data_IF_300284502257
#
_entry.id   IF_300284502257
#
_cell.length_a   1.000
_cell.length_b   1.000
_cell.length_c   1.000
_cell.angle_alpha   90.00
_cell.angle_beta   90.00
_cell.angle_gamma   90.00
#
_symmetry.space_group_name_H-M   'P 1'
#
loop_
_entity.id
_entity.type
_entity.pdbx_description
1 polymer ?
#
# COMPACT_ATOMS: atom_id res chain seq x y z
N UNK A 1 -2.56 6.66 18.57
CA UNK A 1 -1.84 6.47 17.67
C UNK A 1 -3.33 6.15 16.40
N UNK A 2 -3.32 7.60 15.72
CA UNK A 2 -4.51 7.62 14.81
C UNK A 2 -3.97 6.55 13.58
N UNK A 3 -4.54 5.14 13.67
CA UNK A 3 -4.21 4.17 12.64
C UNK A 3 -4.98 4.97 11.20
N UNK A 4 -3.73 5.71 10.49
CA UNK A 4 -4.23 5.73 9.12
C UNK A 4 -4.46 5.21 8.23
N UNK A 5 -5.49 5.18 7.58
CA UNK A 5 -6.12 4.31 6.66
C UNK A 5 -5.37 4.25 5.45
N UNK A 6 -4.33 3.88 4.89
CA UNK A 6 -4.23 3.92 3.62
C UNK A 6 -5.10 3.42 2.57
N UNK A 7 -5.96 4.64 1.35
CA UNK A 7 -6.05 3.75 0.44
C UNK A 7 -5.55 4.39 -1.14
N UNK A 8 -5.60 2.93 -2.02
CA UNK A 8 -5.16 2.93 -3.15
C UNK A 8 -6.12 2.86 -4.04
N UNK A 9 -5.61 3.10 -5.68
CA UNK A 9 -7.18 3.05 -6.41
C UNK A 9 -6.16 2.18 -7.45
N UNK A 10 -6.47 0.99 -8.05
CA UNK A 10 -5.87 0.33 -8.91
C UNK A 10 -6.65 0.13 -9.92
N UNK A 11 -6.68 0.02 -11.47
CA UNK A 11 -7.10 -0.08 -13.00
C UNK A 11 -7.73 -1.08 -13.31
N UNK A 12 -8.87 -1.13 -13.25
CA UNK A 12 -9.05 -2.58 -13.86
C UNK A 12 -8.92 -3.05 -15.43
N UNK A 13 -7.03 -4.09 -14.73
CA UNK A 13 -5.99 -4.04 -16.12
C UNK A 13 -6.72 -6.18 -16.25
N UNK A 14 -8.21 -6.37 -16.53
CA UNK A 14 -8.51 -7.64 -16.12
C UNK A 14 -7.81 -8.83 -15.24
N UNK A 15 -7.24 -7.91 -14.06
CA UNK A 15 -7.06 -8.90 -12.34
C UNK A 15 -8.21 -9.45 -11.57
N UNK A 16 -8.29 -10.77 -11.90
CA UNK A 16 -9.36 -11.19 -11.09
C UNK A 16 -9.02 -11.05 -9.60
N UNK A 17 -10.61 -10.56 -8.96
CA UNK A 17 -10.42 -9.96 -7.10
C UNK A 17 -9.62 -10.82 -6.46
N UNK A 18 -9.51 -11.96 -6.77
CA UNK A 18 -9.14 -13.42 -5.97
C UNK A 18 -7.89 -12.80 -5.61
N UNK A 19 -7.35 -12.46 -7.22
CA UNK A 19 -5.72 -12.47 -7.04
C UNK A 19 -5.16 -10.98 -6.26
N UNK A 20 -5.88 -9.74 -6.35
CA UNK A 20 -5.78 -8.64 -5.84
C UNK A 20 -5.64 -9.23 -4.59
N UNK A 21 -6.77 -9.76 -3.98
CA UNK A 21 -7.15 -9.83 -2.67
C UNK A 21 -6.21 -10.63 -1.57
N UNK A 22 -5.83 -12.05 -2.27
CA UNK A 22 -4.73 -12.41 -1.75
C UNK A 22 -3.38 -12.28 -1.59
N UNK A 23 -2.92 -11.16 -2.77
CA UNK A 23 -1.19 -10.64 -2.59
C UNK A 23 -1.68 -9.33 -2.14
N UNK A 24 -2.21 -8.83 -1.68
CA UNK A 24 -3.23 -7.60 -0.79
C UNK A 24 -2.94 -8.39 0.40
N UNK A 25 -3.58 -9.01 1.19
CA UNK A 25 -3.55 -9.99 2.44
C UNK A 25 -2.06 -10.25 2.49
N UNK A 26 -1.50 -10.88 1.91
CA UNK A 26 -0.01 -11.40 2.13
C UNK A 26 0.78 -10.10 2.37
N UNK A 27 1.03 -9.02 1.81
CA UNK A 27 1.75 -8.12 1.78
C UNK A 27 1.37 -7.19 3.09
N UNK A 28 -0.19 -6.68 2.54
CA UNK A 28 -0.70 -6.01 3.52
C UNK A 28 -1.01 -6.02 5.36
N UNK A 29 -1.42 -7.69 5.23
CA UNK A 29 -2.33 -8.48 6.34
C UNK A 29 -3.55 -8.23 6.50
N UNK A 30 -4.41 -9.10 6.66
CA UNK A 30 -5.61 -10.10 7.04
C UNK A 30 -6.72 -8.63 6.88
N UNK A 31 -6.38 -7.43 7.60
CA UNK A 31 -7.08 -5.91 7.36
C UNK A 31 -7.34 -5.26 6.35
N UNK A 32 -6.95 -5.72 5.07
CA UNK A 32 -6.03 -4.81 3.94
C UNK A 32 -7.45 -5.56 2.99
N UNK A 33 -8.28 -4.46 2.57
CA UNK A 33 -9.48 -4.97 2.50
C UNK A 33 -9.63 -4.16 0.21
N UNK A 34 -10.26 -4.81 -0.51
CA UNK A 34 -10.24 -4.43 -1.76
C UNK A 34 -12.01 -4.31 -2.12
N UNK A 35 -12.30 -3.10 -3.07
CA UNK A 35 -13.79 -3.20 -3.19
C UNK A 35 -14.02 -2.60 -4.86
N UNK A 36 -14.43 -2.58 -5.77
CA UNK A 36 -15.56 -2.31 -6.72
C UNK A 36 -15.32 -0.25 -6.52
N UNK A 37 -14.25 0.11 -7.55
CA UNK A 37 -14.71 1.86 -7.34
C UNK A 37 -14.32 2.77 -8.49
N UNK A 38 -15.30 2.99 -8.95
CA UNK A 38 -14.69 3.52 -10.17
C UNK A 38 -14.40 5.24 -10.20
N UNK A 39 -13.26 5.21 -10.56
CA UNK A 39 -12.53 6.28 -10.50
C UNK A 39 -12.44 7.64 -11.62
N UNK A 40 -12.91 8.65 -11.87
CA UNK A 40 -13.03 10.01 -12.38
C UNK A 40 -13.96 9.33 -14.22
N UNK A 41 -14.67 7.95 -13.85
CA UNK A 41 -15.07 7.31 -14.98
C UNK A 41 -14.62 6.03 -15.48
N UNK A 42 -13.67 5.57 -14.84
CA UNK A 42 -12.33 4.70 -15.14
C UNK A 42 -12.91 3.54 -14.04
N UNK A 43 -13.08 2.22 -14.21
CA UNK A 43 -13.31 1.08 -13.66
C UNK A 43 -12.46 0.56 -12.78
N UNK A 44 -12.26 -0.03 -11.52
CA UNK A 44 -10.95 -0.32 -10.77
C UNK A 44 -11.41 -0.88 -9.42
N UNK A 45 -10.77 -1.01 -8.74
CA UNK A 45 -10.79 -1.16 -7.34
C UNK A 45 -10.16 -0.28 -6.09
N UNK A 46 -10.98 -0.08 -5.22
CA UNK A 46 -9.96 0.63 -4.27
C UNK A 46 -9.95 -0.15 -2.98
N UNK A 47 -8.74 -0.39 -2.69
CA UNK A 47 -7.87 -0.96 -1.20
C UNK A 47 -7.66 0.15 -0.82
N UNK A 48 -8.02 -0.20 0.69
CA UNK A 48 -8.36 0.50 2.39
C UNK A 48 -7.44 -0.42 3.31
N UNK A 49 -6.15 -0.20 3.73
CA UNK A 49 -5.50 -1.19 4.45
C UNK A 49 -4.91 -0.03 5.62
N UNK A 50 -4.70 -0.74 6.85
CA UNK A 50 -4.16 0.17 8.14
C UNK A 50 -2.65 -0.09 7.78
N UNK A 51 -2.32 0.93 8.99
CA UNK A 51 -0.31 0.64 9.11
C UNK A 51 0.09 1.32 8.07
N UNK A 52 1.65 1.28 7.21
CA UNK A 52 2.09 2.04 6.87
C UNK A 52 2.20 2.13 5.08
N UNK A 53 2.86 2.25 4.54
CA UNK A 53 2.18 3.05 2.92
C UNK A 53 3.03 1.71 2.36
N UNK A 54 2.44 0.94 1.35
CA UNK A 54 2.79 0.14 0.46
C UNK A 54 4.84 0.28 -0.05
N UNK A 55 4.57 2.12 -0.03
CA UNK A 55 6.39 2.27 -0.49
C UNK A 55 6.49 2.78 0.70
N UNK A 56 8.12 2.05 1.32
CA UNK A 56 8.83 3.49 2.26
C UNK A 56 10.44 2.97 1.21
N UNK A 57 10.17 3.64 -0.01
CA UNK A 57 10.98 4.71 -0.92
C UNK A 57 12.51 5.09 0.49
N UNK A 58 12.43 4.98 1.40
CA UNK A 58 13.48 5.68 2.77
C UNK A 58 13.80 4.74 3.83
N UNK A 59 13.54 3.59 3.90
CA UNK A 59 14.85 2.70 4.71
C UNK A 59 15.54 2.47 4.10
N UNK A 60 17.17 3.00 3.31
CA UNK A 60 17.95 2.27 2.57
C UNK A 60 18.89 3.55 2.82
N UNK A 61 18.84 4.70 3.39
CA UNK A 61 20.27 6.03 3.83
C UNK A 61 20.38 5.65 5.14
N UNK A 62 20.84 4.82 5.92
CA UNK A 62 21.20 4.53 6.78
C UNK A 62 22.79 5.92 6.79
N UNK A 63 22.66 6.72 6.37
CA UNK A 63 23.53 7.58 6.82
C UNK A 63 24.12 7.57 8.34
N UNK A 64 25.04 6.71 8.58
CA UNK A 64 26.04 5.97 9.25
C UNK A 64 27.08 7.55 8.40
N UNK A 65 26.59 8.69 9.24
CA UNK A 65 28.23 9.44 9.19
C UNK A 65 28.20 9.94 10.95
N UNK A 66 29.25 9.29 11.23
CA UNK A 66 29.18 9.98 12.68
C UNK A 66 30.63 10.49 12.24
N UNK A 67 30.20 11.75 13.00
CA UNK A 67 31.50 12.91 12.49
C UNK A 67 32.90 12.14 13.42
N UNK A 68 33.78 11.95 12.99
CA UNK A 68 34.77 11.64 14.09
C UNK A 68 35.38 12.70 15.12
N UNK A 69 35.56 12.95 16.34
CA UNK A 69 36.19 13.56 16.51
C UNK A 69 37.42 13.56 16.89
N UNK A 70 38.18 15.15 16.36
CA UNK A 70 39.26 15.28 17.02
C UNK A 70 39.13 16.54 17.65
#
# INVERSE_FOLDING_TARGET
MSSSMNRYWIPHLDIHKKVITQELQYHLGPQATVRPYTLEGEDGFLISTPGACLTDVSSSISADDHPLSD
#
